data_IF_065974141378
#
_entry.id   IF_065974141378
#
_cell.length_a   1.000
_cell.length_b   1.000
_cell.length_c   1.000
_cell.angle_alpha   90.00
_cell.angle_beta   90.00
_cell.angle_gamma   90.00
#
_symmetry.space_group_name_H-M   'P 1'
#
loop_
_entity.id
_entity.type
_entity.pdbx_description
1 polymer ?
#
# COMPACT_ATOMS: atom_id res chain seq x y z
N UNK A 1 -26.18 -2.07 -13.70
CA UNK A 1 -25.54 -3.13 -13.79
C UNK A 1 -23.57 -3.24 -14.09
N UNK A 2 -23.14 -4.15 -13.24
CA UNK A 2 -22.01 -3.78 -13.63
C UNK A 2 -21.53 -4.11 -14.98
N UNK A 3 -20.20 -3.91 -15.41
CA UNK A 3 -19.52 -3.69 -16.90
C UNK A 3 -19.50 -4.95 -17.12
N UNK A 4 -20.43 -5.10 -17.98
CA UNK A 4 -20.11 -6.79 -19.36
C UNK A 4 -18.70 -7.51 -18.89
N UNK A 5 -17.96 -8.43 -18.99
CA UNK A 5 -16.91 -8.58 -19.00
C UNK A 5 -15.88 -8.21 -20.49
N UNK A 6 -17.24 -8.14 -21.37
CA UNK A 6 -17.12 -7.74 -23.01
C UNK A 6 -16.63 -5.82 -23.33
N UNK A 7 -17.61 -5.34 -22.15
CA UNK A 7 -17.34 -3.93 -22.25
C UNK A 7 -16.50 -3.11 -21.15
N UNK A 8 -15.70 -4.14 -20.26
CA UNK A 8 -14.34 -3.63 -19.38
C UNK A 8 -13.15 -3.25 -20.14
N UNK A 9 -12.99 -3.53 -21.17
CA UNK A 9 -11.85 -2.65 -21.56
C UNK A 9 -11.25 -1.22 -21.90
N UNK A 10 -12.65 -0.66 -21.75
CA UNK A 10 -12.92 0.67 -22.39
C UNK A 10 -13.04 1.75 -20.48
N UNK A 11 -13.09 0.82 -19.18
CA UNK A 11 -13.72 1.31 -18.19
C UNK A 11 -12.32 1.14 -17.14
N UNK A 12 -11.88 2.63 -16.89
CA UNK A 12 -10.64 2.82 -16.19
C UNK A 12 -10.95 3.07 -14.77
N UNK A 13 -10.28 2.21 -13.91
CA UNK A 13 -10.51 2.29 -12.39
C UNK A 13 -9.84 4.07 -12.46
N UNK A 14 -10.54 4.89 -11.81
CA UNK A 14 -10.03 5.99 -12.24
C UNK A 14 -8.99 6.78 -11.43
N UNK A 15 -7.92 7.26 -12.16
CA UNK A 15 -6.32 7.74 -11.22
C UNK A 15 -6.95 9.14 -11.44
N UNK A 16 -7.23 9.29 -9.82
CA UNK A 16 -7.18 11.07 -9.69
C UNK A 16 -7.52 11.39 -8.09
N UNK A 17 -7.48 12.54 -7.76
CA UNK A 17 -6.87 12.90 -6.53
C UNK A 17 -8.40 14.00 -6.38
N UNK A 18 -9.43 13.36 -5.10
CA UNK A 18 -8.94 12.56 -4.76
C UNK A 18 -9.76 10.82 -5.14
N UNK A 19 -8.80 9.50 -4.59
CA UNK A 19 -8.81 8.75 -5.41
C UNK A 19 -10.18 8.00 -5.08
N UNK A 20 -11.75 7.88 -5.32
CA UNK A 20 -12.85 7.32 -4.77
C UNK A 20 -12.28 5.51 -5.11
N UNK A 21 -11.97 4.57 -4.53
CA UNK A 21 -12.12 3.25 -4.50
C UNK A 21 -13.72 3.07 -4.95
N UNK A 22 -13.56 1.94 -5.76
CA UNK A 22 -15.04 1.44 -6.72
C UNK A 22 -15.53 2.88 -7.38
N UNK A 23 -14.69 3.32 -7.97
CA UNK A 23 -15.13 4.31 -9.17
C UNK A 23 -14.54 4.17 -10.30
N UNK A 24 -15.08 4.28 -11.78
CA UNK A 24 -14.84 3.96 -12.90
C UNK A 24 -15.32 5.11 -13.95
N UNK A 25 -14.12 5.56 -14.53
CA UNK A 25 -14.08 6.44 -15.43
C UNK A 25 -14.18 5.53 -17.05
N UNK A 26 -14.83 6.39 -18.28
CA UNK A 26 -14.92 5.95 -19.29
C UNK A 26 -14.81 7.30 -20.32
N UNK A 27 -13.85 7.18 -20.84
CA UNK A 27 -13.51 8.34 -22.11
C UNK A 27 -14.92 8.33 -23.09
N UNK A 28 -15.44 8.88 -23.44
CA UNK A 28 -16.41 8.75 -24.39
C UNK A 28 -15.62 9.74 -25.63
N UNK A 29 -15.70 9.87 -27.14
CA UNK A 29 -14.92 10.30 -28.55
C UNK A 29 -15.06 11.86 -28.73
N UNK A 30 -16.73 11.85 -28.35
CA UNK A 30 -17.38 13.00 -28.40
C UNK A 30 -18.51 13.87 -27.75
N UNK A 31 -18.43 13.61 -26.07
CA UNK A 31 -19.26 13.57 -25.04
C UNK A 31 -18.48 13.53 -23.51
N UNK A 32 -19.29 14.17 -22.79
CA UNK A 32 -18.56 13.85 -21.27
C UNK A 32 -18.61 12.31 -21.38
N UNK A 33 -17.51 12.26 -20.17
CA UNK A 33 -17.10 11.49 -19.89
C UNK A 33 -18.04 10.31 -18.65
N UNK A 34 -18.21 9.36 -19.34
CA UNK A 34 -19.04 8.46 -18.73
C UNK A 34 -18.58 7.75 -16.82
N UNK A 35 -18.99 8.38 -16.04
CA UNK A 35 -19.00 7.70 -14.81
C UNK A 35 -19.52 6.52 -14.29
N UNK A 36 -19.16 5.70 -13.46
CA UNK A 36 -19.96 4.99 -12.68
C UNK A 36 -19.00 4.61 -11.19
N UNK A 37 -19.95 3.91 -10.52
CA UNK A 37 -19.94 3.94 -8.92
C UNK A 37 -19.95 2.83 -8.44
N UNK A 38 -19.55 1.73 -8.10
CA UNK A 38 -20.11 0.48 -7.32
C UNK A 38 -20.18 0.96 -5.07
N UNK A 39 -21.34 0.82 -5.01
CA UNK A 39 -21.65 0.38 -3.91
C UNK A 39 -21.12 -0.70 -2.97
N UNK A 40 -20.66 -0.64 -1.97
CA UNK A 40 -20.48 -2.03 -1.23
C UNK A 40 -19.05 -2.24 -2.00
N UNK A 41 -18.47 -1.90 -2.92
CA UNK A 41 -17.22 -2.77 -2.94
C UNK A 41 -15.88 -2.63 -1.64
N UNK A 42 -15.63 -3.44 -1.45
CA UNK A 42 -15.01 -4.20 -0.09
C UNK A 42 -14.12 -2.98 0.42
N UNK A 43 -13.57 -1.97 -0.15
CA UNK A 43 -12.75 -0.90 0.14
C UNK A 43 -13.56 0.23 0.61
N UNK A 44 -14.60 0.77 0.07
CA UNK A 44 -15.87 1.84 -0.07
C UNK A 44 -17.11 1.37 1.08
N UNK A 45 -17.02 -0.16 1.57
CA UNK A 45 -18.11 -0.16 2.60
C UNK A 45 -18.39 0.77 3.96
N UNK A 46 -16.67 0.73 4.36
CA UNK A 46 -16.46 1.42 6.13
C UNK A 46 -16.42 3.29 5.75
N UNK A 47 -16.35 3.55 4.21
CA UNK A 47 -16.06 4.84 3.87
C UNK A 47 -16.95 5.70 4.16
N UNK A 48 -17.03 6.70 4.25
CA UNK A 48 -18.24 8.20 4.73
C UNK A 48 -18.59 7.84 3.32
N UNK A 49 -19.84 8.35 2.67
CA UNK A 49 -20.87 8.20 1.81
C UNK A 49 -20.05 9.07 0.74
N UNK A 50 -20.39 8.62 -0.45
CA UNK A 50 -19.10 9.10 -1.23
C UNK A 50 -20.07 10.28 -1.75
N UNK A 51 -18.90 11.24 -2.32
CA UNK A 51 -19.15 12.82 -2.59
C UNK A 51 -18.52 13.13 -4.00
N UNK A 52 -19.35 13.56 -4.98
CA UNK A 52 -18.20 13.07 -6.82
C UNK A 52 -18.59 14.62 -6.87
N UNK A 53 -17.41 15.48 -7.27
CA UNK A 53 -17.41 16.82 -7.36
C UNK A 53 -17.37 17.03 -9.03
N UNK A 54 -17.78 17.46 -10.00
CA UNK A 54 -18.16 17.65 -11.17
C UNK A 54 -17.79 19.28 -11.89
N UNK A 55 -16.50 19.09 -12.38
CA UNK A 55 -16.27 20.69 -12.87
C UNK A 55 -14.67 21.02 -14.27
N UNK A 56 -14.48 21.72 -14.02
CA UNK A 56 -13.48 22.06 -15.13
C UNK A 56 -11.89 21.43 -13.86
N UNK A 57 -12.15 21.72 -12.45
CA UNK A 57 -10.62 21.64 -12.11
C UNK A 57 -10.22 20.27 -11.67
N UNK A 58 -9.03 20.49 -11.79
CA UNK A 58 -8.03 19.11 -11.46
C UNK A 58 -8.14 18.12 -10.31
N UNK A 59 -9.25 18.50 -9.52
CA UNK A 59 -9.05 18.38 -8.23
C UNK A 59 -11.03 17.68 -8.40
N UNK A 60 -11.31 17.68 -9.57
CA UNK A 60 -12.84 17.11 -9.44
C UNK A 60 -13.01 15.85 -9.91
N UNK A 61 -13.68 15.24 -9.05
CA UNK A 61 -14.57 13.80 -9.24
C UNK A 61 -14.61 13.63 -11.05
N UNK A 62 -15.66 14.54 -11.49
CA UNK A 62 -15.42 14.30 -12.97
C UNK A 62 -15.37 15.61 -13.96
N UNK A 63 -13.99 15.49 -14.32
CA UNK A 63 -13.31 16.37 -15.47
C UNK A 63 -13.78 16.84 -16.39
N UNK A 64 -14.18 17.87 -16.61
CA UNK A 64 -15.21 18.19 -17.98
C UNK A 64 -13.89 19.60 -18.43
N UNK A 65 -13.80 19.07 -19.80
CA UNK A 65 -12.67 19.86 -20.38
C UNK A 65 -13.81 20.97 -21.37
N UNK A 66 -14.60 21.49 -20.84
CA UNK A 66 -15.33 22.92 -21.05
C UNK A 66 -15.21 23.64 -20.06
N UNK A 67 -14.41 25.16 -21.06
CA UNK A 67 -14.20 26.31 -20.27
C UNK A 67 -15.59 27.45 -19.84
N UNK A 68 -17.01 26.73 -20.08
CA UNK A 68 -18.10 27.23 -19.67
C UNK A 68 -18.26 26.89 -18.12
N UNK A 69 -17.93 25.99 -18.27
CA UNK A 69 -18.38 24.94 -16.78
C UNK A 69 -17.65 25.64 -15.94
N UNK A 70 -17.62 25.65 -14.41
CA UNK A 70 -17.54 25.90 -13.70
C UNK A 70 -16.05 25.36 -12.79
N UNK A 71 -14.77 25.75 -12.81
CA UNK A 71 -13.60 24.90 -11.22
C UNK A 71 -14.50 23.80 -10.89
N UNK A 72 -15.66 24.19 -9.86
CA UNK A 72 -16.41 23.35 -8.99
C UNK A 72 -17.98 23.59 -9.61
N UNK A 73 -18.42 22.79 -10.25
CA UNK A 73 -19.73 23.24 -10.78
C UNK A 73 -21.08 22.70 -10.25
N UNK A 74 -21.08 21.42 -10.19
CA UNK A 74 -21.75 20.57 -8.84
C UNK A 74 -21.36 19.46 -7.74
N UNK A 75 -22.09 18.82 -7.38
CA UNK A 75 -21.36 17.73 -6.51
C UNK A 75 -22.61 16.90 -6.55
N UNK A 76 -22.89 15.19 -6.72
CA UNK A 76 -23.23 14.72 -6.78
C UNK A 76 -22.61 13.40 -5.59
N UNK A 77 -23.76 13.80 -4.27
CA UNK A 77 -23.39 12.81 -3.05
C UNK A 77 -24.51 11.91 -2.69
N UNK A 78 -24.27 10.75 -1.65
CA UNK A 78 -25.54 9.95 -1.20
C UNK A 78 -25.54 10.64 0.34
N UNK A 79 -26.95 10.20 0.53
CA UNK A 79 -27.37 10.46 2.06
C UNK A 79 -28.20 9.79 2.73
N UNK A 80 -27.91 8.13 3.43
CA UNK A 80 -29.41 7.66 3.42
C UNK A 80 -29.59 6.94 2.04
N UNK A 81 -30.51 6.96 1.99
CA UNK A 81 -30.72 5.49 0.43
C UNK A 81 -30.28 6.62 -0.55
N UNK A 82 -30.61 7.70 -0.61
CA UNK A 82 -31.17 8.64 -1.67
C UNK A 82 -29.82 9.12 -2.11
N UNK A 83 -29.48 9.56 -3.27
CA UNK A 83 -28.71 10.76 -4.22
C UNK A 83 -29.27 11.50 -4.27
N UNK A 84 -28.57 12.75 -4.50
CA UNK A 84 -28.49 14.10 -4.50
C UNK A 84 -27.31 14.23 -5.26
N UNK A 85 -28.01 15.92 -6.17
CA UNK A 85 -27.15 16.76 -7.10
C UNK A 85 -27.05 18.02 -6.07
N UNK A 86 -26.28 18.60 -6.15
CA UNK A 86 -26.23 20.29 -5.65
C UNK A 86 -25.48 20.89 -6.34
N UNK A 87 -25.82 21.91 -7.06
CA UNK A 87 -25.38 23.40 -7.69
C UNK A 87 -24.49 23.95 -6.52
N UNK A 88 -22.97 23.97 -7.23
CA UNK A 88 -22.03 24.41 -6.13
C UNK A 88 -21.90 25.97 -6.67
N UNK A 89 -21.54 26.12 -8.07
CA UNK A 89 -21.58 27.24 -8.74
C UNK A 89 -22.66 28.40 -9.10
N UNK A 90 -22.02 29.57 -8.91
CA UNK A 90 -23.18 30.76 -8.99
C UNK A 90 -22.96 31.26 -9.97
N UNK A 91 -21.85 30.77 -11.07
CA UNK A 91 -21.45 31.92 -12.16
C UNK A 91 -22.80 31.26 -13.14
N UNK A 92 -22.84 29.82 -13.22
CA UNK A 92 -24.26 29.06 -14.04
C UNK A 92 -24.67 27.64 -13.18
N UNK A 93 -26.24 28.27 -13.27
CA UNK A 93 -26.78 27.00 -12.75
C UNK A 93 -26.68 25.95 -13.14
N UNK A 94 -26.92 25.07 -12.12
CA UNK A 94 -27.25 23.29 -12.45
C UNK A 94 -28.90 23.13 -12.70
N UNK A 95 -29.41 22.12 -13.74
CA UNK A 95 -30.77 21.95 -14.08
C UNK A 95 -30.94 20.31 -13.52
N UNK A 96 -31.80 20.42 -13.19
CA UNK A 96 -32.66 18.79 -13.08
C UNK A 96 -33.80 18.76 -14.05
N UNK A 97 -33.58 18.44 -15.28
CA UNK A 97 -34.60 18.60 -16.04
C UNK A 97 -34.88 19.85 -16.62
N UNK A 98 -36.35 20.52 -16.72
CA UNK A 98 -36.66 22.08 -16.41
C UNK A 98 -36.42 22.99 -15.16
N UNK A 99 -36.20 22.22 -14.46
CA UNK A 99 -35.67 22.93 -13.22
C UNK A 99 -34.46 23.29 -12.59
N UNK A 100 -34.55 24.88 -12.69
CA UNK A 100 -32.98 25.35 -12.00
C UNK A 100 -32.89 25.47 -10.82
N UNK A 101 -31.71 24.52 -10.40
CA UNK A 101 -30.64 24.26 -8.98
C UNK A 101 -30.27 25.94 -8.40
N UNK A 102 -31.25 26.60 -7.11
CA UNK A 102 -30.45 27.40 -6.28
C UNK A 102 -29.12 27.04 -5.87
N UNK A 103 -28.09 27.77 -5.72
CA UNK A 103 -26.53 27.07 -5.23
C UNK A 103 -26.99 26.82 -3.76
N UNK A 104 -25.97 25.55 -3.90
CA UNK A 104 -26.95 25.17 -2.04
C UNK A 104 -27.53 24.03 -1.65
N UNK A 105 -28.47 24.18 -2.61
CA UNK A 105 -29.80 23.28 -2.77
C UNK A 105 -29.53 22.17 -3.08
N UNK A 106 -29.87 21.12 -2.62
CA UNK A 106 -29.70 19.57 -2.71
C UNK A 106 -31.06 19.34 -3.37
N UNK A 107 -31.08 18.56 -4.74
CA UNK A 107 -32.19 17.83 -5.56
C UNK A 107 -31.76 16.48 -5.46
N UNK A 108 -33.12 15.30 -4.85
CA UNK A 108 -33.09 14.40 -4.51
C UNK A 108 -32.74 13.75 -6.07
N UNK A 109 -32.41 13.07 -6.73
CA UNK A 109 -32.07 12.15 -7.85
C UNK A 109 -32.81 10.78 -7.98
N UNK A 110 -33.61 10.75 -8.97
CA UNK A 110 -34.34 9.29 -9.38
C UNK A 110 -33.68 8.76 -10.46
N UNK A 111 -33.74 7.51 -10.54
CA UNK A 111 -33.22 6.67 -11.81
C UNK A 111 -33.92 7.27 -12.95
N UNK A 112 -33.36 7.70 -14.07
CA UNK A 112 -33.93 8.48 -15.03
C UNK A 112 -33.75 10.38 -15.36
N UNK A 113 -33.58 10.78 -14.29
CA UNK A 113 -33.17 11.90 -14.44
C UNK A 113 -32.20 12.52 -15.20
N UNK A 114 -32.61 13.41 -15.63
CA UNK A 114 -31.11 14.02 -16.73
C UNK A 114 -30.75 15.78 -16.05
N UNK A 115 -29.58 15.50 -15.38
CA UNK A 115 -29.05 16.93 -14.95
C UNK A 115 -28.47 17.77 -15.64
N UNK A 116 -28.28 18.88 -16.36
CA UNK A 116 -27.52 19.43 -16.80
C UNK A 116 -26.42 20.66 -16.52
N UNK A 117 -24.88 20.90 -16.83
CA UNK A 117 -24.10 21.56 -16.47
C UNK A 117 -24.07 23.04 -16.98
N UNK A 118 -25.18 23.20 -18.16
CA UNK A 118 -25.61 24.18 -19.01
C UNK A 118 -26.80 24.72 -19.05
N UNK A 119 -27.51 26.22 -19.15
CA UNK A 119 -28.40 26.35 -19.84
C UNK A 119 -28.73 27.20 -21.15
N UNK A 120 -29.86 26.62 -21.80
CA UNK A 120 -30.96 26.00 -21.49
C UNK A 120 -30.17 24.18 -21.73
N UNK A 121 -30.94 23.24 -21.23
CA UNK A 121 -30.38 21.91 -20.79
C UNK A 121 -29.71 20.84 -21.84
N UNK A 122 -29.77 21.75 -23.05
CA UNK A 122 -29.15 20.59 -24.41
C UNK A 122 -27.61 20.13 -24.40
N UNK A 123 -26.65 21.23 -23.93
CA UNK A 123 -25.49 20.81 -24.22
C UNK A 123 -24.45 20.10 -23.58
N UNK A 124 -24.43 19.90 -22.30
CA UNK A 124 -23.73 19.36 -21.53
C UNK A 124 -24.79 18.26 -20.47
N UNK A 125 -25.29 16.78 -20.37
CA UNK A 125 -26.28 16.73 -19.79
C UNK A 125 -25.63 15.34 -19.21
N UNK A 126 -26.04 14.85 -17.84
CA UNK A 126 -25.69 13.88 -17.82
C UNK A 126 -27.11 12.75 -16.88
N UNK A 127 -27.71 11.89 -17.66
CA UNK A 127 -28.76 10.78 -17.63
C UNK A 127 -28.16 9.82 -16.14
N UNK A 128 -29.09 9.64 -14.96
CA UNK A 128 -28.42 9.19 -13.98
C UNK A 128 -29.37 7.52 -14.12
N UNK A 129 -28.53 6.83 -14.27
CA UNK A 129 -29.15 5.19 -13.66
C UNK A 129 -28.86 4.55 -12.15
N UNK A 130 -30.07 4.36 -11.67
CA UNK A 130 -29.35 3.48 -10.52
C UNK A 130 -29.90 1.76 -11.15
N UNK A 131 -28.89 0.93 -10.10
CA UNK A 131 -29.48 -0.43 -10.57
C UNK A 131 -30.12 -0.47 -9.11
N UNK A 132 -31.11 -0.99 -8.73
CA UNK A 132 -31.64 -1.83 -7.69
C UNK A 132 -31.34 -2.71 -7.27
N UNK A 133 -30.33 -3.50 -7.84
CA UNK A 133 -29.76 -4.84 -7.50
C UNK A 133 -28.62 -4.29 -6.59
N UNK A 134 -27.87 -3.26 -7.22
CA UNK A 134 -26.54 -2.86 -6.65
C UNK A 134 -26.66 -2.38 -5.11
N UNK A 135 -28.66 -2.07 -4.57
CA UNK A 135 -28.84 -1.90 -3.04
C UNK A 135 -29.11 -2.88 -2.52
N UNK A 136 -28.52 -4.28 -2.88
CA UNK A 136 -28.77 -5.54 -2.12
C UNK A 136 -28.15 -5.37 -0.64
N UNK A 137 -27.57 -4.57 -0.14
CA UNK A 137 -26.81 -4.62 1.19
C UNK A 137 -27.95 -3.71 2.15
N UNK A 138 -28.82 -2.81 1.69
CA UNK A 138 -29.84 -1.91 1.85
C UNK A 138 -31.04 -3.52 2.17
N UNK A 139 -31.64 -3.39 3.38
CA UNK A 139 -33.33 -4.25 3.30
C UNK A 139 -34.29 -3.34 2.53
N UNK A 140 -34.47 -3.56 1.90
CA UNK A 140 -35.34 -2.32 0.62
C UNK A 140 -37.45 -2.76 1.17
N UNK A 141 -37.01 -3.80 2.05
CA UNK A 141 -38.66 -4.05 2.47
C UNK A 141 -38.63 -3.20 4.29
N UNK A 142 -37.53 -3.15 4.48
CA UNK A 142 -37.98 -2.43 6.28
C UNK A 142 -37.00 -0.81 5.78
N UNK A 143 -37.98 0.78 6.52
CA UNK A 143 -37.35 1.73 6.08
C UNK A 143 -36.00 1.91 7.36
N UNK A 144 -35.89 0.90 8.10
CA UNK A 144 -34.45 0.30 8.73
C UNK A 144 -33.45 -0.16 7.68
N UNK A 145 -33.29 1.14 7.17
CA UNK A 145 -31.67 1.18 6.96
C UNK A 145 -30.87 0.80 7.97
N UNK A 146 -30.23 -0.89 7.50
CA UNK A 146 -29.41 -1.52 8.42
C UNK A 146 -28.05 -0.53 8.35
N UNK A 147 -27.64 0.16 9.27
CA UNK A 147 -26.18 0.39 9.59
C UNK A 147 -25.30 -0.77 9.32
N UNK A 148 -24.39 -0.66 8.76
CA UNK A 148 -23.59 -1.62 8.69
C UNK A 148 -23.62 -2.75 9.32
N UNK A 149 -23.49 -4.36 9.08
CA UNK A 149 -23.86 -5.04 10.34
C UNK A 149 -22.91 -4.98 11.20
N UNK A 150 -21.82 -3.92 11.69
CA UNK A 150 -21.56 -3.78 13.10
C UNK A 150 -22.82 -2.73 13.47
N UNK A 151 -24.05 -2.78 14.37
CA UNK A 151 -24.39 -2.09 14.94
C UNK A 151 -23.84 -0.68 15.69
N UNK A 152 -24.13 0.79 15.37
CA UNK A 152 -23.59 1.64 15.74
C UNK A 152 -23.68 1.64 17.42
N UNK A 153 -24.57 0.86 17.73
CA UNK A 153 -24.71 0.56 18.95
C UNK A 153 -25.18 -0.55 19.02
N UNK A 154 -24.03 -1.78 19.67
CA UNK A 154 -24.17 -3.11 20.30
C UNK A 154 -25.67 -3.30 20.77
N UNK A 155 -26.66 -3.92 20.60
CA UNK A 155 -28.09 -3.91 21.26
C UNK A 155 -27.47 -4.33 23.08
N UNK A 156 -27.41 -3.21 23.64
CA UNK A 156 -27.12 -3.40 25.22
C UNK A 156 -26.13 -1.82 25.19
N UNK A 157 -27.09 -1.16 25.52
CA UNK A 157 -26.67 0.17 26.29
C UNK A 157 -25.26 0.17 26.46
N UNK A 158 -24.04 1.10 26.56
CA UNK A 158 -22.64 1.25 27.01
C UNK A 158 -22.68 1.01 28.51
N UNK A 159 -23.48 1.36 29.45
CA UNK A 159 -23.75 1.36 30.67
C UNK A 159 -24.17 0.43 31.24
N UNK A 160 -24.73 -0.57 30.57
CA UNK A 160 -25.28 -2.07 30.75
C UNK A 160 -24.06 -3.27 30.41
N UNK A 161 -23.47 -2.94 29.63
CA UNK A 161 -22.21 -4.18 29.46
C UNK A 161 -21.31 -3.51 30.69
N UNK A 162 -21.20 -4.97 31.30
CA UNK A 162 -19.83 -4.98 32.10
C UNK A 162 -18.90 -4.55 31.42
N UNK A 163 -17.89 -3.79 32.49
CA UNK A 163 -16.48 -3.40 31.99
C UNK A 163 -15.70 -4.16 31.40
N UNK A 164 -15.32 -4.46 30.44
CA UNK A 164 -13.86 -5.51 29.99
C UNK A 164 -13.02 -5.36 31.04
N UNK A 165 -12.54 -6.85 31.02
CA UNK A 165 -11.30 -6.49 31.74
C UNK A 165 -9.98 -5.42 30.67
N UNK A 166 -9.09 -5.51 31.38
CA UNK A 166 -8.15 -4.43 31.11
C UNK A 166 -7.33 -5.59 30.21
N UNK A 167 -7.13 -7.06 30.81
CA UNK A 167 -6.37 -7.45 30.09
C UNK A 167 -7.15 -7.80 28.07
N UNK A 168 -8.53 -7.66 28.49
CA UNK A 168 -9.06 -7.62 27.09
C UNK A 168 -8.86 -6.35 26.31
N UNK A 169 -9.01 -4.97 27.37
CA UNK A 169 -8.72 -3.91 26.46
C UNK A 169 -7.34 -4.43 25.98
N UNK A 170 -6.48 -4.14 26.37
CA UNK A 170 -4.77 -4.49 26.13
C UNK A 170 -4.55 -5.64 24.50
N UNK A 171 -5.47 -6.63 24.90
CA UNK A 171 -5.25 -7.28 23.48
C UNK A 171 -5.91 -7.01 22.73
N UNK A 172 -7.29 -6.00 22.76
CA UNK A 172 -8.04 -5.33 21.14
C UNK A 172 -7.20 -4.19 20.80
N UNK A 173 -5.93 -3.51 21.29
CA UNK A 173 -4.83 -2.29 21.13
C UNK A 173 -3.61 -3.48 20.66
N UNK A 174 -3.30 -4.35 21.23
CA UNK A 174 -2.35 -5.27 20.39
C UNK A 174 -3.28 -5.74 18.96
N UNK A 175 -4.11 -6.10 19.14
CA UNK A 175 -4.52 -6.50 17.87
C UNK A 175 -4.61 -5.38 16.81
N UNK A 176 -5.15 -4.55 17.00
CA UNK A 176 -4.92 -3.18 15.91
C UNK A 176 -3.56 -3.08 15.23
N UNK A 177 -2.66 -3.32 16.70
CA UNK A 177 -0.87 -2.76 16.44
C UNK A 177 -0.43 -4.01 15.27
N UNK A 178 -1.10 -5.06 15.45
CA UNK A 178 -0.44 -6.22 15.02
C UNK A 178 -0.99 -6.20 13.10
N UNK A 179 -1.82 -5.62 13.20
CA UNK A 179 -3.28 -5.81 11.91
C UNK A 179 -1.94 -4.38 11.02
N UNK A 180 -2.01 -3.06 11.84
CA UNK A 180 -1.25 -2.33 11.28
C UNK A 180 0.20 -2.22 10.71
N UNK A 181 1.09 -3.25 11.84
CA UNK A 181 2.02 -3.65 11.28
C UNK A 181 1.98 -4.10 9.89
N UNK A 182 1.11 -5.53 10.07
CA UNK A 182 1.09 -6.14 8.87
C UNK A 182 0.40 -5.50 7.43
N UNK A 183 -0.42 -4.49 7.54
CA UNK A 183 -0.64 -3.92 6.49
C UNK A 183 0.94 -2.88 6.20
N UNK A 184 1.82 -2.57 6.64
CA UNK A 184 2.77 -2.19 6.71
C UNK A 184 4.05 -3.55 6.50
N UNK A 185 4.07 -4.44 6.07
CA UNK A 185 4.85 -6.06 6.10
C UNK A 185 5.90 -6.34 7.09
N UNK A 186 5.60 -6.15 8.12
CA UNK A 186 6.44 -5.54 9.11
C UNK A 186 6.24 -6.91 10.51
N UNK A 187 5.17 -7.47 10.20
CA UNK A 187 5.05 -8.82 10.57
C UNK A 187 5.04 -10.31 9.86
N UNK A 188 6.47 -11.32 10.35
CA UNK A 188 6.35 -12.31 9.54
C UNK A 188 5.22 -13.11 10.17
N UNK A 189 4.79 -14.40 8.54
CA UNK A 189 3.51 -15.47 9.18
C UNK A 189 3.96 -15.77 10.73
N UNK A 190 5.08 -15.57 10.89
CA UNK A 190 4.77 -16.77 12.23
C UNK A 190 4.28 -15.72 13.39
N UNK A 191 5.25 -14.84 13.43
CA UNK A 191 4.52 -13.93 14.49
C UNK A 191 3.23 -13.35 14.60
N UNK A 192 2.52 -13.29 13.64
CA UNK A 192 0.74 -13.07 13.46
C UNK A 192 0.24 -14.73 13.91
N UNK A 193 0.49 -16.06 13.17
CA UNK A 193 0.12 -17.23 13.82
C UNK A 193 0.36 -16.79 15.69
N UNK A 194 1.57 -16.80 16.24
CA UNK A 194 1.83 -17.04 17.25
C UNK A 194 0.83 -15.94 17.94
N UNK A 195 0.79 -14.65 17.37
CA UNK A 195 -0.36 -13.45 18.22
C UNK A 195 -1.68 -14.24 18.18
N UNK A 196 -1.80 -14.60 17.12
CA UNK A 196 -3.58 -15.64 16.76
C UNK A 196 -3.77 -16.79 18.01
N UNK A 197 -2.57 -17.42 18.07
CA UNK A 197 -2.90 -18.45 19.17
C UNK A 197 -3.36 -18.00 20.72
N UNK A 198 -1.91 -16.91 20.67
CA UNK A 198 -2.20 -15.96 22.10
C UNK A 198 -3.38 -15.51 22.12
N UNK A 199 -3.83 -14.53 21.18
CA UNK A 199 -5.78 -14.15 21.75
C UNK A 199 -6.14 -15.27 21.70
N UNK A 200 -6.21 -16.41 20.90
CA UNK A 200 -7.31 -17.47 21.26
C UNK A 200 -7.24 -17.85 22.68
N UNK A 201 -6.50 -18.29 23.31
CA UNK A 201 -5.83 -18.24 24.46
C UNK A 201 -6.40 -17.70 25.66
N UNK A 202 -6.80 -16.35 25.51
CA UNK A 202 -6.82 -14.96 26.16
C UNK A 202 -8.53 -15.15 26.76
N UNK A 203 -9.01 -15.17 24.91
CA UNK A 203 -10.49 -15.50 24.88
C UNK A 203 -10.98 -16.78 25.75
N UNK A 204 -10.12 -17.14 25.91
CA UNK A 204 -10.67 -19.09 26.35
C UNK A 204 -10.56 -18.99 27.54
N UNK A 205 -10.08 -18.11 28.23
CA UNK A 205 -9.70 -17.57 29.53
C UNK A 205 -10.80 -17.31 30.46
N UNK A 206 -11.51 -16.05 29.62
CA UNK A 206 -13.16 -15.40 29.74
C UNK A 206 -14.50 -16.03 29.06
N UNK A 207 -14.03 -17.91 29.05
CA UNK A 207 -15.24 -18.20 28.37
C UNK A 207 -15.73 -17.45 27.18
N UNK A 208 -14.66 -16.97 26.28
CA UNK A 208 -15.40 -16.49 24.96
C UNK A 208 -14.76 -17.63 23.79
N UNK A 209 -15.34 -18.59 23.61
CA UNK A 209 -15.64 -19.25 22.06
C UNK A 209 -15.83 -18.55 20.51
N UNK A 210 -15.11 -18.85 19.94
CA UNK A 210 -15.10 -18.58 18.40
C UNK A 210 -15.47 -19.66 17.96
N UNK A 211 -16.83 -19.46 17.67
CA UNK A 211 -17.10 -20.63 16.34
C UNK A 211 -16.80 -20.55 15.10
N UNK A 212 -16.51 -21.82 14.40
CA UNK A 212 -16.29 -21.53 13.29
C UNK A 212 -17.23 -21.38 12.43
N UNK A 213 -16.93 -19.99 11.34
CA UNK A 213 -18.12 -19.67 10.72
C UNK A 213 -18.63 -20.75 10.10
N UNK A 214 -20.08 -20.85 10.50
CA UNK A 214 -20.46 -21.89 9.38
C UNK A 214 -20.85 -22.12 8.22
N UNK A 215 -20.69 -20.70 7.69
CA UNK A 215 -21.36 -20.40 5.83
C UNK A 215 -19.80 -20.79 5.48
N UNK A 216 -18.88 -20.87 5.40
CA UNK A 216 -17.58 -20.50 4.27
C UNK A 216 -16.73 -21.64 4.45
N UNK A 217 -16.85 -23.52 4.77
CA UNK A 217 -16.12 -24.33 4.85
C UNK A 217 -17.82 -25.48 5.02
N UNK A 218 -17.78 -25.81 3.19
CA UNK A 218 -18.33 -27.13 2.89
C UNK A 218 -17.11 -28.50 3.62
N UNK A 219 -17.69 -29.23 3.35
CA UNK A 219 -16.77 -30.44 3.41
C UNK A 219 -15.43 -30.40 2.90
N UNK A 220 -14.35 -30.17 3.86
CA UNK A 220 -12.90 -29.57 3.07
C UNK A 220 -12.72 -30.57 1.86
N UNK A 221 -12.54 -29.51 0.62
CA UNK A 221 -12.20 -30.16 -0.38
C UNK A 221 -11.23 -31.20 -0.21
N UNK A 222 -11.83 -32.50 -0.73
CA UNK A 222 -10.83 -33.43 -0.71
C UNK A 222 -9.05 -33.59 -1.17
N UNK A 223 -8.52 -33.18 -0.20
CA UNK A 223 -7.28 -32.58 -0.52
C UNK A 223 -6.61 -33.35 -1.55
N UNK A 224 -6.24 -32.65 -3.03
CA UNK A 224 -5.52 -32.76 -3.54
C UNK A 224 -4.19 -34.38 -3.82
N UNK A 225 -4.32 -35.52 -3.87
CA UNK A 225 -3.09 -36.37 -3.53
C UNK A 225 -2.05 -35.53 -3.91
N UNK A 226 -1.23 -35.68 -2.80
CA UNK A 226 0.07 -35.22 -2.26
C UNK A 226 0.68 -35.73 -3.86
N UNK A 227 1.24 -34.85 -4.30
CA UNK A 227 1.80 -34.98 -5.87
C UNK A 227 3.22 -35.77 -5.43
N UNK A 228 3.36 -36.47 -6.80
CA UNK A 228 3.93 -38.16 -6.16
C UNK A 228 5.06 -37.34 -6.34
N UNK A 229 6.33 -36.76 -5.48
CA UNK A 229 8.10 -37.04 -5.60
C UNK A 229 8.75 -37.06 -7.12
N UNK A 230 8.93 -35.39 -7.55
CA UNK A 230 9.62 -35.93 -8.39
C UNK A 230 11.12 -35.56 -8.45
N UNK A 231 11.46 -36.51 -9.26
CA UNK A 231 12.83 -36.35 -9.68
C UNK A 231 14.02 -34.98 -9.47
N UNK A 232 14.32 -34.70 -8.95
CA UNK A 232 15.01 -33.42 -9.18
C UNK A 232 16.09 -33.21 -10.42
N UNK A 233 16.20 -31.76 -10.64
CA UNK A 233 17.39 -31.60 -12.07
C UNK A 233 18.45 -31.90 -11.46
N UNK A 234 19.19 -32.60 -12.24
CA UNK A 234 20.41 -32.80 -11.90
C UNK A 234 21.85 -32.12 -11.06
N UNK A 235 21.68 -30.67 -11.68
CA UNK A 235 22.20 -29.70 -10.60
C UNK A 235 22.01 -30.06 -9.35
N UNK A 236 20.80 -29.68 -8.81
CA UNK A 236 20.62 -29.58 -7.85
C UNK A 236 21.13 -31.37 -6.87
N UNK A 237 20.62 -32.14 -8.18
CA UNK A 237 20.98 -33.41 -6.86
C UNK A 237 22.35 -33.38 -6.68
N UNK A 238 23.12 -33.24 -7.97
CA UNK A 238 24.46 -33.15 -7.66
C UNK A 238 25.27 -32.25 -6.24
N UNK A 239 24.73 -30.90 -6.14
CA UNK A 239 24.65 -29.98 -5.17
C UNK A 239 24.25 -30.17 -3.36
N UNK A 240 22.81 -30.86 -3.89
CA UNK A 240 22.50 -31.70 -2.21
C UNK A 240 23.45 -33.12 -1.91
N UNK A 241 23.48 -33.95 -3.05
CA UNK A 241 24.30 -35.12 -2.68
C UNK A 241 26.14 -34.77 -2.26
N UNK A 242 26.43 -33.45 -2.10
CA UNK A 242 27.46 -32.71 -1.85
C UNK A 242 27.72 -32.76 -0.51
N UNK A 243 26.24 -31.97 -0.32
CA UNK A 243 26.34 -31.57 1.56
C UNK A 243 26.66 -33.17 2.45
N UNK A 244 27.39 -32.64 3.17
CA UNK A 244 27.87 -33.84 4.41
C UNK A 244 27.31 -33.15 5.67
N UNK A 245 26.24 -34.43 6.29
CA UNK A 245 26.15 -33.83 7.49
C UNK A 245 26.75 -33.99 8.31
N UNK A 246 27.05 -33.59 9.66
CA UNK A 246 27.47 -33.54 10.15
C UNK A 246 28.03 -34.27 11.50
N UNK A 247 28.78 -34.92 12.32
CA UNK A 247 29.28 -36.20 12.66
C UNK A 247 28.39 -36.73 13.57
N UNK A 248 27.38 -35.74 14.57
CA UNK A 248 26.50 -35.98 15.49
C UNK A 248 25.10 -35.88 15.28
N UNK A 249 24.60 -35.88 14.06
CA UNK A 249 23.08 -35.41 13.64
C UNK A 249 22.68 -36.44 13.18
N UNK A 250 22.08 -37.40 13.54
CA UNK A 250 21.51 -39.03 13.50
C UNK A 250 19.85 -38.32 12.94
N UNK A 251 19.51 -37.84 12.35
CA UNK A 251 18.39 -37.77 11.69
C UNK A 251 18.34 -37.83 9.93
N UNK A 252 17.15 -38.48 9.97
CA UNK A 252 16.90 -38.95 8.45
C UNK A 252 16.59 -37.35 7.35
N UNK A 253 17.35 -37.14 6.42
CA UNK A 253 17.58 -36.10 5.59
C UNK A 253 16.19 -35.76 4.27
N UNK A 254 15.26 -34.93 5.26
CA UNK A 254 14.42 -34.38 4.83
C UNK A 254 14.48 -34.07 3.31
N UNK A 255 15.00 -34.64 2.38
CA UNK A 255 15.19 -34.81 0.75
C UNK A 255 15.96 -35.84 0.52
N UNK A 256 15.94 -37.78 1.29
CA UNK A 256 16.51 -38.28 1.34
C UNK A 256 16.17 -39.04 0.13
N UNK A 257 14.82 -38.92 0.06
CA UNK A 257 13.56 -39.69 -0.66
C UNK A 257 13.65 -39.46 -2.21
N UNK A 258 13.75 -37.81 -2.36
CA UNK A 258 13.97 -37.10 -3.38
C UNK A 258 16.05 -36.67 -4.44
N UNK A 259 16.40 -37.20 -3.21
CA UNK A 259 17.80 -38.19 -3.88
C UNK A 259 17.93 -39.67 -4.68
N UNK A 260 17.47 -40.01 -4.22
CA UNK A 260 17.16 -41.46 -4.44
C UNK A 260 16.26 -41.67 -5.53
N UNK A 261 15.21 -41.11 -5.43
CA UNK A 261 14.69 -41.28 -6.53
C UNK A 261 14.86 -40.05 -8.17
N UNK A 262 15.65 -39.26 -7.72
CA UNK A 262 17.21 -38.55 -8.70
C UNK A 262 18.22 -39.64 -8.72
N UNK A 263 18.57 -40.96 -8.41
CA UNK A 263 19.67 -41.74 -9.02
C UNK A 263 20.51 -41.75 -7.87
N UNK A 264 20.50 -40.43 -6.83
CA UNK A 264 22.14 -40.05 -6.02
C UNK A 264 21.57 -40.50 -5.00
N UNK A 265 22.64 -40.80 -3.69
CA UNK A 265 22.58 -41.20 -2.16
C UNK A 265 23.52 -39.66 -1.94
N UNK A 266 22.80 -39.92 -0.29
CA UNK A 266 24.08 -38.51 0.55
C UNK A 266 25.21 -39.28 0.78
N UNK A 267 25.94 -38.23 0.77
CA UNK A 267 27.30 -38.70 1.43
C UNK A 267 27.40 -39.05 2.69
N UNK A 268 28.13 -40.12 2.70
CA UNK A 268 28.43 -40.61 4.34
C UNK A 268 28.57 -39.55 5.40
N UNK A 269 28.06 -39.12 6.48
CA UNK A 269 28.81 -37.94 7.60
C UNK A 269 30.45 -38.71 7.38
N UNK A 270 31.24 -37.70 7.52
CA UNK A 270 32.30 -37.43 7.94
C UNK A 270 32.37 -38.47 9.32
N UNK A 271 33.25 -39.63 9.12
CA UNK A 271 33.45 -40.62 10.32
C UNK A 271 33.69 -39.48 11.56
N UNK A 272 33.79 -39.56 12.67
CA UNK A 272 34.54 -38.60 13.89
C UNK A 272 36.08 -38.28 13.53
N UNK A 273 36.70 -37.04 13.33
CA UNK A 273 38.03 -37.16 12.84
C UNK A 273 38.59 -37.89 14.02
N UNK A 274 40.05 -38.85 14.02
CA UNK A 274 40.43 -39.64 15.10
C UNK A 274 40.57 -38.78 16.32
N UNK A 275 40.32 -40.12 17.37
CA UNK A 275 39.88 -39.73 18.76
C UNK A 275 40.59 -38.18 19.34
N UNK A 276 40.58 -37.32 19.47
CA UNK A 276 40.85 -35.97 20.15
C UNK A 276 42.31 -36.85 21.34
N UNK A 277 43.64 -36.07 21.06
CA UNK A 277 44.67 -36.37 21.80
C UNK A 277 44.08 -36.54 23.39
N UNK A 278 44.83 -37.32 24.09
CA UNK A 278 44.42 -37.60 25.56
C UNK A 278 45.13 -36.49 26.05
N UNK A 279 44.87 -34.87 25.72
CA UNK A 279 44.87 -33.55 26.36
C UNK A 279 44.15 -33.06 27.16
N UNK A 280 44.79 -32.57 28.33
CA UNK A 280 43.62 -31.86 29.29
C UNK A 280 42.87 -31.29 28.82
N UNK A 281 41.40 -31.70 28.71
CA UNK A 281 40.13 -31.12 28.54
C UNK A 281 39.94 -30.27 30.00
N UNK A 282 39.75 -28.50 29.00
CA UNK A 282 40.09 -27.86 29.78
C UNK A 282 38.59 -27.57 30.41
N UNK A 283 38.06 -28.12 31.69
CA UNK A 283 36.96 -27.64 32.47
C UNK A 283 36.28 -26.10 32.33
N UNK A 284 35.43 -26.35 31.67
CA UNK A 284 34.71 -24.87 31.31
C UNK A 284 35.02 -24.53 32.84
N UNK A 285 35.72 -23.68 33.31
CA UNK A 285 36.06 -22.70 34.68
C UNK A 285 34.79 -21.74 35.18
N UNK A 286 34.57 -22.51 36.37
CA UNK A 286 33.95 -20.87 37.33
C UNK A 286 34.80 -20.01 37.18
N UNK A 287 33.44 -18.93 35.99
CA UNK A 287 33.81 -18.09 35.93
C UNK A 287 34.13 -17.16 36.86
N UNK A 288 35.56 -16.43 37.78
CA UNK A 288 35.94 -15.72 38.33
C UNK A 288 35.68 -14.34 37.98
N UNK A 289 34.73 -13.58 38.84
CA UNK A 289 34.11 -12.37 38.28
C UNK A 289 34.79 -11.47 38.34
N UNK A 290 36.13 -11.27 38.84
CA UNK A 290 36.80 -10.27 39.22
C UNK A 290 38.29 -10.05 38.24
N UNK A 291 38.12 -10.72 36.69
CA UNK A 291 38.60 -10.67 35.73
C UNK A 291 38.27 -9.86 34.10
N UNK A 292 37.73 -9.12 34.02
CA UNK A 292 37.06 -8.01 33.08
C UNK A 292 38.15 -7.00 32.27
N UNK A 293 39.26 -7.48 31.67
CA UNK A 293 39.64 -7.17 30.30
C UNK A 293 40.28 -7.51 29.49
N UNK A 294 39.51 -7.72 28.04
CA UNK A 294 39.86 -7.84 26.56
C UNK A 294 38.79 -8.32 25.93
N UNK A 295 38.20 -6.96 24.96
CA UNK A 295 38.99 -6.83 24.17
C UNK A 295 39.15 -7.01 22.84
N UNK A 296 38.06 -7.91 22.21
CA UNK A 296 37.93 -8.46 21.20
C UNK A 296 37.25 -7.75 20.15
N UNK A 297 38.14 -7.22 19.13
CA UNK A 297 37.52 -6.75 17.71
C UNK A 297 37.31 -7.97 16.59
N UNK A 298 36.44 -8.42 16.22
CA UNK A 298 36.28 -9.11 15.16
C UNK A 298 36.10 -8.33 13.83
N UNK A 299 37.28 -8.71 13.16
CA UNK A 299 37.51 -7.82 11.90
C UNK A 299 37.08 -8.77 11.15
N UNK A 300 36.49 -8.90 10.15
CA UNK A 300 36.23 -10.07 9.03
C UNK A 300 36.56 -9.33 7.54
N UNK A 301 37.54 -9.95 7.29
CA UNK A 301 38.02 -9.16 5.67
C UNK A 301 38.07 -10.66 4.81
N UNK A 302 37.29 -10.00 3.61
CA UNK A 302 36.91 -10.96 2.69
C UNK A 302 37.84 -11.42 1.35
N UNK A 303 37.09 -11.32 0.43
CA UNK A 303 37.84 -11.75 -1.09
C UNK A 303 37.37 -13.46 -1.46
N UNK A 304 37.35 -14.11 -2.57
CA UNK A 304 37.36 -13.29 -3.79
C UNK A 304 35.91 -13.70 -4.59
N UNK A 305 35.71 -13.09 -5.49
CA UNK A 305 34.68 -12.79 -6.97
C UNK A 305 34.79 -14.35 -7.72
N UNK A 306 33.69 -14.31 -8.44
CA UNK A 306 33.85 -14.73 -10.09
C UNK A 306 32.94 -14.13 -10.69
N UNK A 307 33.43 -14.08 -11.67
CA UNK A 307 32.57 -13.18 -13.14
C UNK A 307 32.46 -14.22 -14.68
N UNK A 308 31.03 -14.18 -15.11
CA UNK A 308 31.23 -14.29 -16.58
C UNK A 308 30.15 -13.68 -17.12
N UNK A 309 30.86 -13.31 -18.52
CA UNK A 309 30.49 -12.87 -19.71
C UNK A 309 29.42 -13.27 -20.15
N UNK A 310 28.31 -13.18 -20.95
CA UNK A 310 27.50 -13.26 -22.54
C UNK A 310 26.87 -12.71 -23.22
N UNK A 311 27.38 -12.04 -24.45
CA UNK A 311 26.89 -11.19 -25.00
C UNK A 311 26.46 -12.58 -26.71
N UNK A 312 25.80 -12.38 -26.91
CA UNK A 312 25.21 -12.05 -29.10
C UNK A 312 23.72 -11.70 -29.06
N UNK A 313 23.70 -10.39 -29.77
CA UNK A 313 22.94 -9.28 -30.65
C UNK A 313 22.56 -10.22 -31.58
N UNK A 314 21.44 -9.88 -32.75
CA UNK A 314 20.49 -8.75 -32.29
C UNK A 314 19.28 -9.62 -33.08
N UNK A 315 17.62 -9.22 -32.79
CA UNK A 315 16.59 -8.83 -32.88
C UNK A 315 15.63 -7.82 -33.36
N UNK A 316 16.07 -7.41 -35.06
CA UNK A 316 14.95 -6.20 -35.03
C UNK A 316 13.55 -6.65 -35.74
N UNK A 317 12.73 -5.62 -34.57
CA UNK A 317 11.86 -5.54 -35.97
C UNK A 317 11.74 -3.76 -36.28
N UNK A 318 11.12 -3.34 -37.02
CA UNK A 318 10.46 -1.78 -37.25
C UNK A 318 9.69 -1.54 -36.48
N UNK A 319 9.82 -0.90 -35.11
CA UNK A 319 8.99 0.52 -35.08
C UNK A 319 9.03 1.59 -34.35
N UNK A 320 8.82 2.85 -35.46
CA UNK A 320 8.98 4.23 -35.01
C UNK A 320 8.97 4.42 -34.08
N UNK A 321 9.74 4.59 -33.18
CA UNK A 321 9.70 5.35 -31.81
C UNK A 321 9.52 7.46 -32.28
N UNK A 322 8.63 7.71 -31.74
CA UNK A 322 7.77 9.02 -31.62
C UNK A 322 9.17 9.34 -30.42
N UNK A 323 9.64 10.37 -30.78
CA UNK A 323 10.70 11.22 -29.89
C UNK A 323 9.60 11.56 -28.74
N UNK A 324 9.91 11.30 -27.21
CA UNK A 324 9.16 12.10 -26.31
C UNK A 324 9.52 13.46 -26.82
N UNK A 325 8.63 14.56 -26.70
CA UNK A 325 7.90 15.75 -26.49
C UNK A 325 8.99 16.56 -25.65
N UNK A 326 9.57 17.44 -24.83
CA UNK A 326 10.59 18.06 -24.51
C UNK A 326 9.71 18.35 -23.42
N UNK A 327 10.10 17.73 -21.95
CA UNK A 327 9.51 17.89 -20.55
C UNK A 327 9.62 19.97 -21.03
N UNK A 328 8.35 20.27 -21.07
CA UNK A 328 8.03 21.67 -20.71
C UNK A 328 8.90 22.77 -19.25
N UNK A 329 9.92 23.13 -19.93
CA UNK A 329 10.86 24.08 -18.78
C UNK A 329 10.24 24.70 -18.20
N UNK A 330 9.86 24.37 -17.10
CA UNK A 330 9.63 25.59 -15.79
C UNK A 330 10.33 26.90 -15.58
N UNK A 331 9.53 28.15 -16.04
CA UNK A 331 9.87 29.41 -16.46
C UNK A 331 11.28 29.58 -15.01
N UNK A 332 12.11 30.05 -15.41
CA UNK A 332 13.34 30.31 -14.74
C UNK A 332 12.95 31.83 -13.97
N UNK A 333 12.54 31.23 -12.24
CA UNK A 333 12.31 31.94 -11.37
C UNK A 333 13.78 33.27 -11.35
N UNK A 334 13.56 34.74 -10.53
CA UNK A 334 14.66 34.93 -10.15
C UNK A 334 15.41 34.44 -9.26
N UNK A 335 16.91 33.88 -9.50
CA UNK A 335 17.84 33.10 -8.73
C UNK A 335 18.05 33.75 -7.54
N UNK A 336 17.36 33.24 -6.44
CA UNK A 336 17.60 33.47 -5.15
C UNK A 336 19.04 33.30 -4.89
N UNK A 337 19.51 34.43 -4.24
CA UNK A 337 21.30 34.55 -3.39
C UNK A 337 21.57 33.24 -2.90
N UNK A 338 22.84 32.51 -3.07
CA UNK A 338 22.78 31.00 -2.43
C UNK A 338 23.35 31.24 -0.96
N UNK A 339 22.91 32.75 -0.23
CA UNK A 339 23.29 33.29 0.80
C UNK A 339 22.29 33.22 1.98
N UNK A 340 20.91 33.85 1.40
CA UNK A 340 19.69 32.98 1.97
C UNK A 340 18.88 32.08 2.25
N UNK A 341 19.57 30.67 1.28
CA UNK A 341 18.81 29.41 1.75
C UNK A 341 19.88 29.17 2.62
N UNK A 342 21.14 29.51 3.25
CA UNK A 342 21.76 29.18 4.67
C UNK A 342 20.94 30.05 5.77
N UNK A 343 20.41 30.98 6.18
CA UNK A 343 19.14 31.02 6.67
C UNK A 343 18.66 30.50 7.01
N UNK A 344 17.93 29.36 6.34
CA UNK A 344 16.45 28.68 6.95
C UNK A 344 16.81 27.33 7.28
N UNK A 345 17.98 26.37 7.66
CA UNK A 345 17.84 26.14 7.88
C UNK A 345 18.90 25.91 9.63
N UNK A 346 18.57 25.74 10.48
CA UNK A 346 19.31 25.47 12.02
C UNK A 346 20.26 24.80 12.34
N UNK A 347 20.76 23.44 11.76
CA UNK A 347 21.44 22.58 11.84
C UNK A 347 22.57 22.49 10.44
N UNK A 348 23.59 22.58 10.75
CA UNK A 348 24.95 22.71 9.61
C UNK A 348 24.46 21.27 8.32
N UNK A 349 24.29 21.62 7.39
CA UNK A 349 23.70 20.69 6.34
C UNK A 349 25.11 19.92 5.66
N UNK A 350 24.71 18.48 5.99
CA UNK A 350 25.88 17.47 6.07
C UNK A 350 26.31 17.54 4.50
N UNK A 351 27.87 17.36 4.27
CA UNK A 351 28.66 17.68 2.82
C UNK A 351 28.35 17.02 2.17
N UNK A 352 27.42 15.42 2.33
CA UNK A 352 27.22 14.78 1.11
C UNK A 352 25.60 13.86 1.41
N UNK A 353 25.01 13.20 0.79
CA UNK A 353 23.46 12.95 0.58
C UNK A 353 23.16 11.97 1.02
N UNK A 354 24.46 11.01 1.58
CA UNK A 354 24.54 9.59 2.47
C UNK A 354 24.54 10.19 3.64
N UNK A 355 25.74 11.26 4.28
CA UNK A 355 25.51 11.71 5.31
C UNK A 355 24.21 12.32 6.04
N UNK A 356 23.70 12.81 5.07
CA UNK A 356 21.87 13.44 5.45
C UNK A 356 20.88 12.56 5.76
N UNK A 357 20.99 11.29 4.26
CA UNK A 357 19.66 10.25 4.88
C UNK A 357 20.07 9.61 5.77
N UNK A 358 21.53 9.35 6.56
CA UNK A 358 21.64 8.62 7.74
C UNK A 358 21.77 9.32 8.72
N UNK A 359 21.37 10.92 8.67
CA UNK A 359 21.17 11.49 9.88
C UNK A 359 19.25 11.45 10.35
N UNK A 360 18.47 10.50 9.17
CA UNK A 360 17.25 10.92 9.55
C UNK A 360 17.04 9.44 10.24
N UNK A 361 15.81 9.88 11.66
CA UNK A 361 15.09 8.71 12.35
C UNK A 361 14.98 7.36 11.91
N UNK A 362 15.21 7.12 10.57
CA UNK A 362 14.70 5.60 9.85
C UNK A 362 15.57 5.79 8.87
N UNK A 363 16.48 6.02 8.74
CA UNK A 363 17.99 5.53 7.77
C UNK A 363 17.44 4.56 6.82
N UNK A 364 17.32 3.96 7.44
CA UNK A 364 17.11 2.45 6.42
C UNK A 364 16.42 2.04 5.67
N UNK A 365 15.08 3.34 5.88
CA UNK A 365 14.31 3.23 4.93
C UNK A 365 14.57 4.36 3.23
N UNK A 366 15.25 5.17 3.80
CA UNK A 366 15.59 6.29 2.92
C UNK A 366 16.63 6.20 2.06
N UNK A 367 17.68 5.67 2.83
CA UNK A 367 18.86 5.44 2.44
C UNK A 367 18.97 4.51 0.95
N UNK A 368 18.01 3.96 0.39
CA UNK A 368 17.94 3.19 -1.50
C UNK A 368 17.56 4.59 -2.16
N UNK A 369 17.15 5.70 -1.83
CA UNK A 369 17.06 6.65 -2.28
C UNK A 369 18.16 7.40 -2.63
N UNK A 370 19.69 7.04 -1.75
CA UNK A 370 21.01 7.86 -2.60
C UNK A 370 21.45 7.87 -3.70
N UNK A 371 21.22 7.00 -4.32
CA UNK A 371 21.95 7.36 -5.91
C UNK A 371 20.65 8.11 -7.46
N UNK A 372 19.58 7.87 -6.52
CA UNK A 372 18.69 8.89 -7.21
C UNK A 372 18.95 10.44 -6.72
N UNK A 373 18.55 10.55 -5.59
CA UNK A 373 19.26 11.87 -5.17
C UNK A 373 20.73 12.74 -5.73
N UNK A 374 21.61 11.59 -6.26
CA UNK A 374 23.06 12.34 -6.27
C UNK A 374 23.03 12.41 -8.24
N UNK A 375 21.92 11.51 -8.68
CA UNK A 375 21.89 11.52 -10.60
C UNK A 375 20.80 12.85 -10.85
N UNK A 376 20.20 13.30 -9.64
CA UNK A 376 19.40 14.35 -9.92
C UNK A 376 19.78 16.06 -9.68
N UNK A 377 20.44 15.56 -8.45
CA UNK A 377 20.36 16.97 -7.80
C UNK A 377 22.13 17.11 -7.46
N UNK A 378 23.30 18.19 -7.26
CA UNK A 378 24.31 18.62 -7.31
C UNK A 378 24.56 18.14 -5.48
N UNK A 379 23.76 19.15 -4.79
CA UNK A 379 23.93 19.07 -3.42
C UNK A 379 22.68 19.25 -2.75
N UNK A 380 22.39 18.94 -1.18
CA UNK A 380 21.57 19.45 -0.22
C UNK A 380 20.75 21.09 -0.20
N UNK A 381 21.75 21.73 -0.74
CA UNK A 381 21.24 23.45 -0.95
C UNK A 381 20.84 23.49 -1.89
N UNK A 382 20.82 22.78 -3.47
CA UNK A 382 20.09 22.94 -4.32
C UNK A 382 18.16 22.32 -3.90
N UNK A 383 18.26 21.17 -3.08
CA UNK A 383 16.56 20.48 -2.96
C UNK A 383 16.35 21.12 -1.96
N UNK A 384 17.22 22.14 -1.10
CA UNK A 384 16.22 23.33 -0.02
C UNK A 384 15.85 24.41 -1.13
N UNK A 385 16.71 25.17 -2.04
CA UNK A 385 16.35 25.95 -2.76
C UNK A 385 14.79 25.84 -3.55
N UNK A 386 15.09 24.79 -4.34
CA UNK A 386 14.22 24.06 -5.36
C UNK A 386 12.27 23.95 -4.95
N UNK A 387 12.92 22.92 -3.64
CA UNK A 387 11.70 22.22 -3.26
C UNK A 387 10.94 22.54 -1.55
N UNK A 388 12.02 23.56 -1.00
CA UNK A 388 11.69 23.23 0.51
C UNK A 388 11.29 24.80 0.77
N UNK A 389 9.80 25.11 1.19
CA UNK A 389 9.55 26.05 1.66
C UNK A 389 8.97 26.49 2.90
N UNK A 390 9.31 27.41 4.01
CA UNK A 390 8.85 27.32 5.28
C UNK A 390 8.61 26.16 6.22
N UNK A 391 9.52 25.46 5.82
CA UNK A 391 10.34 23.80 6.75
C UNK A 391 8.83 22.78 5.78
N UNK A 392 8.55 23.51 5.01
CA UNK A 392 7.54 22.19 4.32
C UNK A 392 8.30 22.29 2.52
N UNK A 393 8.65 20.46 2.77
CA UNK A 393 8.76 19.75 1.18
C UNK A 393 7.64 19.87 0.23
N UNK A 394 8.13 20.40 -0.63
CA UNK A 394 6.96 20.70 -1.68
C UNK A 394 6.73 18.91 -2.86
N UNK A 395 5.64 18.47 -3.01
CA UNK A 395 5.46 17.34 -3.70
C UNK A 395 5.92 17.09 -5.14
N UNK A 396 6.60 18.06 -5.48
CA UNK A 396 7.70 17.94 -6.90
C UNK A 396 8.79 17.16 -6.33
N UNK A 397 9.33 17.65 -5.00
CA UNK A 397 10.40 16.25 -4.84
C UNK A 397 10.54 15.68 -4.56
N UNK A 398 9.04 14.88 -4.44
CA UNK A 398 8.79 13.25 -4.19
C UNK A 398 8.53 12.65 -5.78
N UNK A 399 8.02 13.31 -6.42
CA UNK A 399 8.05 13.00 -7.47
C UNK A 399 9.17 12.84 -8.67
N UNK A 400 10.17 13.85 -8.53
CA UNK A 400 11.34 13.95 -8.97
C UNK A 400 12.34 12.50 -8.55
N UNK A 401 12.21 12.56 -7.44
CA UNK A 401 13.11 11.40 -6.86
C UNK A 401 12.65 10.11 -6.84
N UNK A 402 11.45 10.22 -7.21
CA UNK A 402 10.62 8.53 -7.19
C UNK A 402 10.12 8.03 -5.98
N UNK A 403 10.02 8.60 -4.85
CA UNK A 403 9.26 8.45 -4.03
C UNK A 403 7.76 8.33 -3.55
N UNK A 404 7.36 6.74 -3.95
CA UNK A 404 5.71 7.00 -4.21
C UNK A 404 5.65 6.30 -2.63
N UNK A 405 6.22 5.63 -1.48
CA UNK A 405 6.01 5.09 -0.43
C UNK A 405 5.37 6.84 0.55
N UNK A 406 4.10 6.51 1.16
CA UNK A 406 3.58 7.91 1.98
C UNK A 406 4.65 7.39 3.61
N UNK A 407 5.03 6.53 3.95
CA UNK A 407 5.90 6.35 5.21
C UNK A 407 7.04 7.24 4.75
N UNK A 408 7.84 6.97 3.49
CA UNK A 408 9.12 7.52 3.15
C UNK A 408 8.87 9.40 3.21
N UNK A 409 8.27 9.31 2.01
CA UNK A 409 7.19 10.62 2.49
C UNK A 409 7.65 11.46 3.41
N UNK A 410 7.28 10.97 4.80
CA UNK A 410 6.86 11.34 5.75
C UNK A 410 8.19 11.79 6.45
N UNK A 411 9.36 10.69 6.33
CA UNK A 411 10.51 10.96 6.88
C UNK A 411 10.82 12.30 6.35
N UNK A 412 11.32 12.39 4.88
CA UNK A 412 11.20 13.61 4.92
C UNK A 412 10.96 14.90 5.07
N UNK A 413 9.46 14.82 5.13
CA UNK A 413 8.58 16.42 5.64
C UNK A 413 9.22 16.21 7.16
N UNK A 414 9.38 15.41 7.69
CA UNK A 414 9.50 15.61 9.21
C UNK A 414 11.18 15.98 9.51
N UNK A 415 11.46 15.71 8.68
CA UNK A 415 13.30 15.95 8.62
C UNK A 415 13.12 17.64 8.69
N UNK A 416 12.78 17.97 7.36
CA UNK A 416 12.72 19.61 7.26
C UNK A 416 12.03 20.37 7.92
N UNK A 417 10.71 20.03 8.61
CA UNK A 417 10.02 20.80 9.14
C UNK A 417 11.00 20.82 10.60
N UNK A 418 11.82 20.21 11.07
CA UNK A 418 12.20 19.65 12.09
C UNK A 418 13.93 21.09 11.99
N UNK A 419 14.12 20.69 11.03
CA UNK A 419 15.49 21.05 11.11
C UNK A 419 15.42 22.86 9.80
N UNK A 420 14.43 23.05 9.26
CA UNK A 420 14.57 23.82 8.58
C UNK A 420 13.29 24.91 8.93
N UNK A 421 13.03 25.97 9.17
CA UNK A 421 12.20 27.10 9.66
C UNK A 421 12.43 28.32 8.37
#
# INVERSE_FOLDING_TARGET
>A
MAPTAESSADWCEKPGFPSHEGSWIRATTHGLPEYWYQEGHEKTRNGPPPRISIGTHEDAHIRVDDSRVAPRHCMVFKEGRHWFVEGVSTRRPTNVGDTMLEPGVAYQLSSGDVFSLDGPARALQYLVEFDDADNWYLDTTSDNDFPNRWPAKMPGHPTEAPPAPEELKRLAWQTDQMRRRSEEEQVLVADWAAFSQYVKKHYHKYGIFAEPWQGSLGPAPPRPPKPAPRPWPQWVTELVAQEQMLPYVDRELPFQELLELSGAAPRRPLGPRAPKPPGPVSGWGVADRERYKSGGTGRMMGDASLLAIGRTQPFQPDTRVQEPAPSAAAEPRPAETVEDVRGRCSVPLPGSFKAWLQSMEDAQFVLPYHDALTSQFDSLEQILSLFVRAGEVDHRFFDAVGIQKLGHRRVFQKWFRSHCK
#
